data_IF_744309183872
#
_entry.id   IF_744309183872
#
_cell.length_a   1.000
_cell.length_b   1.000
_cell.length_c   1.000
_cell.angle_alpha   90.00
_cell.angle_beta   90.00
_cell.angle_gamma   90.00
#
_symmetry.space_group_name_H-M   'P 1'
#
loop_
_entity.id
_entity.type
_entity.pdbx_description
1 polymer ?
#
# COMPACT_ATOMS: atom_id res chain seq x y z
N UNK A 1 30.99 -56.25 17.77
CA UNK A 1 30.69 -55.05 17.05
C UNK A 1 31.23 -54.16 17.67
N UNK A 2 32.38 -52.80 17.11
CA UNK A 2 33.47 -51.88 18.04
C UNK A 2 32.27 -51.11 18.50
N UNK A 3 32.22 -50.92 19.71
CA UNK A 3 31.64 -49.80 20.97
C UNK A 3 31.19 -48.09 19.65
N UNK A 4 32.77 -47.78 18.92
CA UNK A 4 33.02 -47.05 17.76
C UNK A 4 31.73 -47.14 16.60
N UNK A 5 31.48 -48.26 16.37
CA UNK A 5 30.29 -48.16 15.36
C UNK A 5 28.99 -47.77 15.68
N UNK A 6 28.42 -48.12 17.26
CA UNK A 6 27.32 -47.75 17.99
C UNK A 6 27.20 -46.77 17.78
N UNK A 7 28.48 -45.45 18.27
CA UNK A 7 28.64 -44.00 18.35
C UNK A 7 28.20 -43.36 17.31
N UNK A 8 28.99 -44.01 16.48
CA UNK A 8 28.92 -43.45 15.08
C UNK A 8 27.16 -43.67 14.71
N UNK A 9 27.00 -44.42 14.86
CA UNK A 9 25.11 -44.85 13.96
C UNK A 9 24.25 -43.84 14.99
N UNK A 10 24.38 -43.34 16.04
CA UNK A 10 23.27 -42.85 16.97
C UNK A 10 23.42 -41.37 16.53
N UNK A 11 25.31 -41.22 16.38
CA UNK A 11 25.68 -39.87 16.24
C UNK A 11 25.03 -39.21 14.70
N UNK A 12 25.33 -39.89 13.80
CA UNK A 12 25.02 -39.47 12.66
C UNK A 12 23.32 -39.07 12.30
N UNK A 13 22.29 -39.63 13.33
CA UNK A 13 21.20 -39.03 12.81
C UNK A 13 21.08 -38.09 13.49
N UNK A 14 21.63 -37.90 14.58
CA UNK A 14 21.79 -35.87 15.14
C UNK A 14 22.08 -35.11 14.36
N UNK A 15 23.01 -35.52 14.02
CA UNK A 15 23.70 -34.52 13.26
C UNK A 15 23.21 -34.21 12.18
N UNK A 16 22.86 -35.06 11.34
CA UNK A 16 21.64 -34.87 9.98
C UNK A 16 20.78 -34.19 10.88
N UNK A 17 20.17 -34.35 11.93
CA UNK A 17 18.63 -33.46 12.40
C UNK A 17 18.75 -32.01 12.57
N UNK A 18 19.98 -31.64 12.92
CA UNK A 18 20.38 -30.36 13.44
C UNK A 18 20.92 -29.79 12.25
N UNK A 19 21.30 -30.26 11.18
CA UNK A 19 21.71 -29.95 10.06
C UNK A 19 20.57 -29.40 9.46
N UNK A 20 19.69 -30.41 9.34
CA UNK A 20 18.08 -29.98 8.31
C UNK A 20 17.64 -28.96 9.41
N UNK A 21 17.24 -28.81 10.74
CA UNK A 21 16.99 -27.57 11.33
C UNK A 21 17.94 -26.22 11.21
N UNK A 22 18.99 -26.12 11.09
CA UNK A 22 19.47 -25.22 10.61
C UNK A 22 19.44 -24.39 9.44
N UNK A 23 19.13 -25.71 8.46
CA UNK A 23 18.99 -25.26 6.68
C UNK A 23 17.58 -24.66 6.66
N UNK A 24 16.22 -24.95 7.37
CA UNK A 24 15.06 -24.48 8.00
C UNK A 24 15.17 -22.68 8.19
N UNK A 25 15.37 -22.58 9.49
CA UNK A 25 16.36 -21.57 9.96
C UNK A 25 17.08 -20.38 8.91
N UNK A 26 18.22 -20.70 8.40
CA UNK A 26 18.45 -20.28 7.67
C UNK A 26 17.72 -19.38 6.20
N UNK A 27 16.88 -20.92 5.75
CA UNK A 27 15.87 -20.70 4.47
C UNK A 27 14.85 -19.90 5.45
N UNK A 28 14.24 -19.79 6.06
CA UNK A 28 13.16 -18.73 6.78
C UNK A 28 13.63 -17.48 6.92
N UNK A 29 15.05 -17.12 7.09
CA UNK A 29 15.93 -15.93 7.70
C UNK A 29 15.99 -15.38 6.24
N UNK A 30 16.19 -16.30 5.19
CA UNK A 30 16.36 -15.70 3.78
C UNK A 30 15.36 -14.90 2.89
N UNK A 31 14.32 -15.77 3.39
CA UNK A 31 12.87 -15.66 2.76
C UNK A 31 12.65 -14.01 3.24
N UNK A 32 12.32 -14.24 4.91
CA UNK A 32 12.13 -13.15 5.53
C UNK A 32 13.05 -11.39 5.10
N UNK A 33 14.13 -11.62 4.71
CA UNK A 33 14.68 -10.59 3.73
C UNK A 33 14.72 -10.21 2.45
N UNK A 34 14.29 -11.30 1.54
CA UNK A 34 13.82 -11.21 0.54
C UNK A 34 12.24 -10.82 0.62
N UNK A 35 11.76 -10.63 0.99
CA UNK A 35 10.45 -10.00 1.69
C UNK A 35 10.76 -8.65 1.48
N UNK A 36 11.70 -8.10 3.34
CA UNK A 36 11.64 -7.14 3.24
C UNK A 36 12.34 -6.38 2.25
N UNK A 37 13.10 -6.72 1.25
CA UNK A 37 14.00 -6.12 -0.01
C UNK A 37 13.24 -6.18 -0.71
N UNK A 38 12.11 -6.69 -1.60
CA UNK A 38 11.11 -6.39 -2.13
C UNK A 38 10.38 -5.28 -1.88
N UNK A 39 9.61 -5.19 -0.49
CA UNK A 39 8.71 -3.65 -0.25
C UNK A 39 9.73 -3.04 0.19
N UNK A 40 10.41 -2.79 0.31
CA UNK A 40 11.35 -1.73 0.50
C UNK A 40 11.67 -1.04 -1.09
N UNK A 41 12.08 -1.67 -1.98
CA UNK A 41 11.91 -1.52 -2.97
C UNK A 41 10.52 -0.73 -3.63
N UNK A 42 9.57 -1.33 -3.75
CA UNK A 42 8.56 -1.70 -4.37
C UNK A 42 7.78 -0.07 -3.35
N UNK A 43 8.17 0.38 -1.89
CA UNK A 43 7.80 1.47 -1.70
C UNK A 43 8.58 2.47 -1.65
N UNK A 44 9.74 2.11 -2.08
CA UNK A 44 10.71 3.69 -2.67
C UNK A 44 10.09 4.18 -3.60
N UNK A 45 9.73 3.25 -4.89
CA UNK A 45 9.56 3.47 -6.13
C UNK A 45 8.18 4.30 -6.10
N UNK A 46 6.91 3.73 -5.19
CA UNK A 46 6.07 4.85 -5.31
C UNK A 46 6.52 5.70 -4.57
N UNK A 47 6.94 5.79 -3.30
CA UNK A 47 7.49 7.41 -2.93
C UNK A 47 8.03 8.17 -4.02
N UNK A 48 9.01 7.89 -4.71
CA UNK A 48 9.73 8.39 -5.77
C UNK A 48 8.56 9.01 -6.92
N UNK A 49 7.68 8.45 -7.37
CA UNK A 49 6.76 8.73 -8.19
C UNK A 49 6.46 9.94 -8.31
N UNK A 50 6.86 10.87 -9.31
CA UNK A 50 6.37 12.16 -9.22
C UNK A 50 4.86 12.84 -9.32
N UNK A 51 4.15 12.01 -10.24
CA UNK A 51 2.65 11.71 -9.08
C UNK A 51 1.71 11.49 -8.15
N UNK A 52 2.45 10.45 -8.14
CA UNK A 52 2.34 9.88 -6.88
C UNK A 52 2.67 11.30 -5.62
N UNK A 53 3.57 11.83 -5.43
CA UNK A 53 4.39 12.62 -4.73
C UNK A 53 2.90 13.80 -4.65
N UNK A 54 2.74 14.23 -6.06
CA UNK A 54 1.26 15.41 -6.30
C UNK A 54 0.26 14.91 -4.89
N UNK A 55 -0.30 13.43 -5.35
CA UNK A 55 -1.54 12.86 -4.54
C UNK A 55 -1.12 12.71 -2.66
N UNK A 56 0.07 12.62 -2.64
CA UNK A 56 0.63 12.40 -1.31
C UNK A 56 0.12 13.63 -0.55
N UNK A 57 0.89 15.06 -1.37
CA UNK A 57 1.22 16.61 -1.23
C UNK A 57 -0.47 16.85 -1.17
N UNK A 58 -1.25 16.97 -1.97
CA UNK A 58 -2.58 16.95 -1.73
C UNK A 58 -3.82 16.30 -0.85
N UNK A 59 -3.27 14.85 -0.44
CA UNK A 59 -3.39 14.52 0.80
C UNK A 59 -3.54 14.95 1.93
N UNK A 60 -2.10 15.51 2.18
CA UNK A 60 -1.54 16.04 3.32
C UNK A 60 -1.82 17.99 3.42
N UNK A 61 -2.02 18.37 2.58
CA UNK A 61 -2.88 19.94 2.83
C UNK A 61 -3.78 20.11 2.68
N UNK A 62 -4.78 20.84 3.30
CA UNK A 62 -5.66 21.36 3.25
C UNK A 62 -6.40 22.14 1.73
N UNK A 63 -4.67 22.94 1.49
CA UNK A 63 -4.75 23.94 -0.15
C UNK A 63 -3.36 23.63 -0.33
N UNK A 64 -3.19 23.39 -1.32
CA UNK A 64 -1.74 23.36 -2.18
C UNK A 64 -1.86 24.28 -3.38
N UNK A 65 -0.47 24.49 -4.12
CA UNK A 65 -0.22 25.21 -5.38
C UNK A 65 0.27 24.26 -6.00
N UNK A 66 -0.13 23.62 -6.63
CA UNK A 66 0.59 22.52 -7.89
C UNK A 66 0.45 23.16 -9.64
N UNK A 67 1.74 22.99 -10.38
CA UNK A 67 1.82 22.76 -11.58
C UNK A 67 1.04 22.04 -12.28
N UNK A 68 0.04 22.68 -13.11
CA UNK A 68 -0.65 21.89 -14.06
C UNK A 68 -0.36 22.86 -15.36
N UNK A 69 -0.26 22.20 -16.20
CA UNK A 69 0.49 22.72 -17.69
C UNK A 69 1.44 23.65 -17.69
N UNK A 70 2.25 23.58 -16.86
CA UNK A 70 3.02 24.82 -16.72
C UNK A 70 2.46 25.97 -15.35
N UNK A 71 1.44 25.89 -15.57
CA UNK A 71 0.82 26.98 -14.52
C UNK A 71 0.49 26.52 -13.43
N UNK A 72 0.60 27.89 -12.29
CA UNK A 72 0.33 27.57 -11.07
C UNK A 72 -0.96 27.47 -10.41
N UNK A 73 -1.57 26.49 -9.97
CA UNK A 73 -2.75 26.40 -10.10
C UNK A 73 -3.30 25.85 -8.47
N UNK A 74 -4.29 26.31 -8.05
CA UNK A 74 -4.60 26.14 -6.45
C UNK A 74 -5.46 24.88 -6.40
N UNK A 75 -4.75 24.48 -5.58
CA UNK A 75 -5.91 22.91 -5.38
C UNK A 75 -6.39 23.07 -4.06
N UNK A 76 -7.26 22.93 -3.41
CA UNK A 76 -7.94 23.02 -2.32
C UNK A 76 -9.48 21.51 -2.09
N UNK A 77 -10.16 21.36 -1.28
CA UNK A 77 -10.94 20.02 -0.55
C UNK A 77 -11.67 20.17 -1.17
N UNK A 78 -12.10 21.59 -1.32
CA UNK A 78 -13.76 21.74 -2.56
C UNK A 78 -13.51 21.06 -3.99
N UNK A 79 -12.00 21.67 -4.35
CA UNK A 79 -11.63 21.33 -5.57
C UNK A 79 -11.21 20.26 -5.90
N UNK A 80 -10.83 19.33 -5.02
CA UNK A 80 -10.75 17.74 -4.93
C UNK A 80 -12.01 17.14 -5.25
N UNK A 81 -12.87 17.20 -4.08
CA UNK A 81 -14.52 16.89 -3.99
C UNK A 81 -14.83 16.74 -5.57
N UNK A 82 -15.01 17.96 -6.48
CA UNK A 82 -15.16 18.49 -7.35
C UNK A 82 -14.79 17.50 -8.60
N UNK A 83 -13.44 17.56 -8.36
CA UNK A 83 -12.20 16.59 -9.60
C UNK A 83 -12.57 15.54 -9.40
N UNK A 84 -12.90 14.80 -8.11
CA UNK A 84 -13.45 13.00 -7.99
C UNK A 84 -14.75 13.08 -8.03
N UNK A 85 -15.28 14.20 -8.65
CA UNK A 85 -16.97 13.20 -8.93
C UNK A 85 -17.14 11.99 -9.85
N UNK A 86 -17.69 11.44 -9.54
CA UNK A 86 -17.79 10.14 -10.37
C UNK A 86 -18.42 10.80 -11.89
N UNK A 87 -18.52 10.05 -13.27
CA UNK A 87 -19.33 10.26 -14.61
C UNK A 87 -20.79 11.07 -14.18
N UNK A 88 -21.18 9.79 -13.38
CA UNK A 88 -23.00 10.04 -13.20
C UNK A 88 -23.19 10.94 -12.34
N UNK A 89 -22.30 11.51 -11.80
CA UNK A 89 -22.24 13.10 -10.55
C UNK A 89 -21.86 14.30 -11.68
N UNK A 90 -21.31 14.10 -12.29
CA UNK A 90 -20.61 15.34 -12.94
C UNK A 90 -20.01 15.17 -14.41
N UNK A 91 -20.72 15.09 -15.47
CA UNK A 91 -20.55 15.09 -17.04
C UNK A 91 -19.73 15.59 -17.51
N UNK A 92 -19.09 17.00 -17.15
CA UNK A 92 -17.99 17.08 -18.03
C UNK A 92 -16.99 18.09 -16.82
N UNK A 93 -15.83 18.12 -17.18
CA UNK A 93 -14.33 18.37 -16.27
C UNK A 93 -13.51 19.49 -16.82
N UNK A 94 -12.94 20.57 -15.91
CA UNK A 94 -12.09 20.52 -17.04
C UNK A 94 -10.66 20.24 -16.94
N UNK A 95 -9.82 21.00 -17.29
CA UNK A 95 -8.73 20.33 -17.81
C UNK A 95 -7.90 20.14 -16.46
N UNK A 96 -8.00 21.14 -15.59
CA UNK A 96 -7.34 20.74 -14.20
C UNK A 96 -7.82 20.29 -13.65
N UNK A 97 -9.16 20.09 -13.55
CA UNK A 97 -9.96 18.23 -12.80
C UNK A 97 -9.62 17.27 -13.34
N UNK A 98 -9.56 17.11 -14.85
CA UNK A 98 -9.18 15.55 -15.41
C UNK A 98 -7.68 15.81 -15.29
N UNK A 99 -6.87 16.46 -15.41
CA UNK A 99 -5.48 16.19 -14.84
C UNK A 99 -4.94 15.47 -12.98
N UNK A 100 -6.04 16.45 -12.40
CA UNK A 100 -6.57 15.92 -11.00
C UNK A 100 -6.70 14.17 -10.69
N UNK A 101 -7.23 14.21 -11.64
CA UNK A 101 -8.20 12.36 -11.72
C UNK A 101 -7.17 11.78 -12.32
N UNK A 102 -6.75 12.24 -13.32
CA UNK A 102 -5.31 11.20 -13.90
C UNK A 102 -4.37 11.07 -12.72
N UNK A 103 -3.97 12.33 -12.01
CA UNK A 103 -3.21 11.78 -10.72
C UNK A 103 -3.62 10.56 -9.35
N UNK A 104 -4.96 10.98 -9.50
CA UNK A 104 -5.50 10.02 -8.30
C UNK A 104 -5.41 8.83 -9.01
N UNK A 105 -5.57 8.59 -10.46
CA UNK A 105 -5.94 7.33 -10.89
C UNK A 105 -4.65 6.67 -11.16
N UNK A 106 -3.70 6.96 -11.32
CA UNK A 106 -2.07 6.51 -11.44
C UNK A 106 -2.01 5.90 -10.19
N UNK A 107 -2.20 6.76 -9.08
CA UNK A 107 -1.92 6.86 -7.26
C UNK A 107 -2.81 5.32 -7.04
N UNK A 108 -4.08 5.48 -7.34
CA UNK A 108 -4.68 4.38 -7.03
C UNK A 108 -4.53 2.76 -7.88
N UNK A 109 -3.84 2.92 -8.79
CA UNK A 109 -3.58 1.91 -9.92
C UNK A 109 -1.90 1.33 -9.10
N UNK A 110 -1.26 2.42 -8.58
CA UNK A 110 0.02 1.97 -7.85
C UNK A 110 -0.48 1.02 -6.77
N UNK A 111 -1.44 1.81 -5.91
CA UNK A 111 -1.86 1.49 -4.29
C UNK A 111 -2.10 0.03 -4.16
N UNK A 112 -2.82 -0.81 -5.83
CA UNK A 112 -3.92 -1.75 -5.95
C UNK A 112 -2.72 -2.69 -6.00
N UNK A 113 -1.18 -2.38 -6.56
CA UNK A 113 -0.11 -3.57 -6.57
C UNK A 113 -0.18 -3.96 -5.44
N UNK A 114 -0.03 -3.27 -4.15
CA UNK A 114 0.46 -3.64 -2.74
C UNK A 114 -0.41 -4.73 -2.48
N UNK A 115 -1.99 -4.48 -2.61
CA UNK A 115 -2.74 -5.59 -2.38
C UNK A 115 -2.48 -6.90 -3.00
N UNK A 116 -2.40 -6.86 -4.67
CA UNK A 116 -2.12 -7.73 -5.76
C UNK A 116 -1.11 -8.64 -4.69
N UNK A 117 0.58 -8.28 -4.59
CA UNK A 117 1.11 -8.51 -3.86
C UNK A 117 0.90 -9.31 -2.51
N UNK A 118 0.10 -8.44 -1.84
CA UNK A 118 -0.41 -9.62 -0.71
C UNK A 118 -1.10 -10.75 -1.00
N UNK A 119 -2.55 -10.76 -1.64
CA UNK A 119 -2.88 -11.67 -2.37
C UNK A 119 -1.62 -12.61 -3.13
N UNK A 120 -0.94 -12.42 -3.55
CA UNK A 120 0.33 -13.61 -3.84
C UNK A 120 1.02 -13.99 -2.97
N UNK A 121 0.88 -13.73 -1.76
CA UNK A 121 1.76 -13.76 -0.62
C UNK A 121 3.09 -13.61 -0.97
N UNK A 122 3.79 -11.85 -1.33
CA UNK A 122 5.07 -12.11 -1.71
C UNK A 122 5.10 -10.69 -0.19
N UNK A 123 4.61 -10.26 0.10
CA UNK A 123 4.41 -9.41 1.45
C UNK A 123 3.44 -9.62 1.77
N UNK A 124 3.38 -9.37 3.64
CA UNK A 124 2.50 -9.39 4.84
C UNK A 124 1.63 -7.95 4.82
N UNK A 125 0.03 -7.88 4.67
CA UNK A 125 -0.40 -6.89 4.79
C UNK A 125 0.24 -6.05 5.71
N UNK A 126 0.51 -6.68 7.39
CA UNK A 126 1.16 -5.48 8.03
C UNK A 126 1.83 -4.94 8.21
N UNK A 127 2.94 -5.23 6.67
CA UNK A 127 4.08 -4.98 6.70
C UNK A 127 4.05 -3.65 5.84
N UNK A 128 2.88 -3.64 5.04
CA UNK A 128 2.69 -2.44 4.25
C UNK A 128 1.86 -1.40 5.29
N UNK A 129 0.74 -1.71 6.00
CA UNK A 129 0.39 -0.75 6.81
C UNK A 129 1.42 -0.41 7.84
N UNK A 130 2.17 -0.43 7.91
CA UNK A 130 3.50 0.20 8.55
C UNK A 130 4.02 1.20 7.98
N UNK A 131 4.25 1.06 6.34
CA UNK A 131 4.71 2.37 5.82
C UNK A 131 3.32 3.35 5.29
N UNK A 132 2.14 2.95 5.10
CA UNK A 132 1.07 3.82 4.58
C UNK A 132 0.20 4.09 5.65
N UNK A 133 0.45 3.61 6.72
CA UNK A 133 -0.52 4.15 7.84
C UNK A 133 -1.16 5.10 8.23
N UNK A 134 -0.37 6.34 8.14
CA UNK A 134 -0.35 8.04 7.50
C UNK A 134 -1.62 8.25 6.64
N UNK A 135 -1.17 7.77 5.48
CA UNK A 135 -2.15 7.81 4.12
C UNK A 135 -3.37 7.36 4.34
N UNK A 136 -3.25 6.21 4.92
CA UNK A 136 -4.80 5.06 5.04
C UNK A 136 -5.26 5.45 6.02
N UNK A 137 -5.11 6.08 7.13
CA UNK A 137 -5.86 6.98 7.74
C UNK A 137 -7.10 8.36 7.18
N UNK A 138 -6.10 8.98 6.52
CA UNK A 138 -6.72 10.17 5.58
C UNK A 138 -7.50 9.43 4.68
N UNK A 139 -7.50 8.62 3.98
CA UNK A 139 -8.19 7.91 3.17
C UNK A 139 -9.99 7.57 3.70
N UNK A 140 -9.27 6.85 4.98
CA UNK A 140 -10.33 5.95 6.01
C UNK A 140 -11.20 6.33 7.08
N UNK A 141 -10.68 7.52 7.45
CA UNK A 141 -10.70 8.80 8.65
C UNK A 141 -11.57 10.07 7.87
N UNK A 142 -12.35 10.53 8.52
CA UNK A 142 -12.53 11.99 8.98
C UNK A 142 -11.64 12.84 9.79
N UNK A 143 -10.98 12.64 10.26
CA UNK A 143 -9.61 13.35 11.03
C UNK A 143 -9.03 14.42 10.16
N UNK A 144 -8.86 14.41 9.61
CA UNK A 144 -7.46 15.51 8.15
C UNK A 144 -8.21 15.92 6.87
N UNK A 145 -9.45 15.04 6.64
CA UNK A 145 -10.25 15.75 5.22
C UNK A 145 -11.55 15.65 5.56
N UNK A 146 -12.05 16.18 5.21
CA UNK A 146 -13.55 16.35 5.30
C UNK A 146 -14.40 14.71 5.38
N UNK A 147 -15.58 14.90 5.97
CA UNK A 147 -16.80 13.91 5.52
C UNK A 147 -16.91 14.06 4.28
N UNK A 148 -17.17 14.41 3.31
CA UNK A 148 -17.57 14.81 2.12
C UNK A 148 -16.42 14.47 1.10
N UNK A 149 -15.03 14.58 1.92
CA UNK A 149 -13.86 14.04 1.07
C UNK A 149 -14.09 12.45 1.12
N UNK A 150 -14.25 12.52 2.53
CA UNK A 150 -13.78 10.63 2.14
C UNK A 150 -14.98 9.55 1.61
N UNK A 151 -16.23 10.56 1.58
CA UNK A 151 -17.35 9.70 0.73
C UNK A 151 -17.34 9.90 -0.80
N UNK A 152 -16.65 11.17 -1.11
CA UNK A 152 -15.87 11.16 -2.60
C UNK A 152 -15.26 10.00 -2.82
N UNK A 153 -13.69 9.89 -2.12
CA UNK A 153 -12.91 8.91 -2.33
C UNK A 153 -13.72 7.40 -2.49
N UNK A 154 -14.34 7.54 -1.34
CA UNK A 154 -15.42 5.47 -1.39
C UNK A 154 -16.22 5.52 -2.64
N UNK A 155 -17.03 6.45 -3.11
CA UNK A 155 -17.55 6.62 -4.45
C UNK A 155 -16.63 6.26 -5.33
N UNK A 156 -15.85 7.39 -5.70
CA UNK A 156 -14.54 7.46 -6.72
C UNK A 156 -14.08 5.90 -6.73
N UNK A 157 -13.83 5.19 -5.89
CA UNK A 157 -13.12 3.39 -6.04
C UNK A 157 -14.05 2.43 -6.05
N UNK A 158 -15.42 2.94 -5.66
CA UNK A 158 -16.69 1.76 -6.23
C UNK A 158 -16.64 2.38 -7.82
N UNK A 159 -17.32 3.43 -8.03
CA UNK A 159 -17.57 3.40 -9.42
C UNK A 159 -16.27 3.14 -10.25
N UNK A 160 -15.13 3.32 -9.98
CA UNK A 160 -14.45 2.73 -10.89
C UNK A 160 -13.47 1.24 -10.81
N UNK A 161 -13.80 0.67 -10.19
CA UNK A 161 -13.53 -0.70 -9.83
C UNK A 161 -12.34 -1.29 -9.15
N UNK A 162 -11.75 0.05 -8.39
CA UNK A 162 -10.67 -0.13 -7.46
C UNK A 162 -10.82 -0.73 -6.55
N UNK A 163 -11.76 -2.16 -6.35
CA UNK A 163 -11.59 -2.90 -5.72
C UNK A 163 -10.21 -3.27 -5.09
N UNK A 164 -9.13 -4.04 -5.29
CA UNK A 164 -7.92 -3.91 -4.28
C UNK A 164 -7.70 -3.07 -3.56
N UNK A 165 -7.83 -1.60 -3.85
CA UNK A 165 -7.57 -0.41 -3.31
C UNK A 165 -8.30 -0.61 -1.89
N UNK A 166 -9.91 -0.62 -2.24
CA UNK A 166 -10.79 -1.03 -1.15
C UNK A 166 -10.34 -1.69 -0.04
N UNK A 167 -10.73 -3.03 -0.94
CA UNK A 167 -10.08 -4.42 -0.22
C UNK A 167 -8.87 -4.16 1.06
N UNK A 168 -7.69 -3.67 0.64
CA UNK A 168 -6.09 -3.21 0.88
C UNK A 168 -6.83 -2.27 2.52
N UNK A 169 -7.53 -1.24 2.32
CA UNK A 169 -8.16 -0.26 3.05
C UNK A 169 -9.25 -0.76 3.65
N UNK A 170 -10.44 -1.42 3.76
CA UNK A 170 -10.81 -2.35 4.91
C UNK A 170 -10.51 -3.11 5.47
N UNK A 171 -9.13 -4.16 5.04
CA UNK A 171 -8.21 -4.53 6.05
C UNK A 171 -7.85 -3.69 7.26
N UNK A 172 -6.87 -2.58 6.70
CA UNK A 172 -6.45 -1.92 7.47
C UNK A 172 -7.01 -1.40 8.88
N UNK A 173 -8.24 -0.82 8.46
CA UNK A 173 -9.79 -0.48 9.18
C UNK A 173 -9.57 -1.66 10.38
N UNK A 174 -9.83 -3.10 10.14
CA UNK A 174 -10.43 -4.18 10.68
C UNK A 174 -9.24 -4.42 11.43
N UNK A 175 -7.78 -4.49 10.77
CA UNK A 175 -6.70 -4.39 11.65
C UNK A 175 -6.49 -3.00 12.90
N UNK A 176 -6.89 -2.19 12.45
CA UNK A 176 -6.93 -1.15 13.65
C UNK A 176 -7.74 -1.50 14.96
N UNK A 177 -8.58 -1.83 14.45
CA UNK A 177 -9.94 -1.88 15.49
C UNK A 177 -9.45 -3.46 16.39
N UNK A 178 -8.87 -4.29 15.95
CA UNK A 178 -8.47 -5.19 16.73
C UNK A 178 -7.34 -5.26 17.45
N UNK A 179 -6.59 -3.49 17.06
CA UNK A 179 -5.63 -3.07 18.39
C UNK A 179 -5.71 -2.29 19.24
N UNK A 180 -6.97 -2.11 19.57
CA UNK A 180 -7.83 -1.11 20.47
C UNK A 180 -8.60 -2.30 21.37
#
# INVERSE_FOLDING_TARGET
MSIILIILQNLIPVVATLTFIKAILEYRKTQLWKESEFLSKEVKDFFSDEKVKVVLTLLDWNARIVKINEKDFKVNDEFLIGALKTHNQKSKFTLEEAHCRDLFDNFFDKLSQFNIHCKNGLVSEQKIFNYFEYYFNILTTSERKSKEFKRTIDRYLDYYDYTNVTELLDKFVETKKRDL
#
